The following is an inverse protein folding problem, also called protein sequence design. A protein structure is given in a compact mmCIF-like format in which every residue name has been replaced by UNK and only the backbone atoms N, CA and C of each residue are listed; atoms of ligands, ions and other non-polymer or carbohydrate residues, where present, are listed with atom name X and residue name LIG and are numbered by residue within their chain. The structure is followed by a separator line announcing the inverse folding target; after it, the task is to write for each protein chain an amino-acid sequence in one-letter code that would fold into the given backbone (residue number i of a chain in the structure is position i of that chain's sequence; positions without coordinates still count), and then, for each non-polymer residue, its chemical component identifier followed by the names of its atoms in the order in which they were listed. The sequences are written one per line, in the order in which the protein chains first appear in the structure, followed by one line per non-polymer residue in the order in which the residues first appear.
data_IF_502904474629
#
_entry.id   IF_502904474629
#
_cell.length_a   1.000
_cell.length_b   1.000
_cell.length_c   1.000
_cell.angle_alpha   90.00
_cell.angle_beta   90.00
_cell.angle_gamma   90.00
#
_symmetry.space_group_name_H-M   'P 1'
#
loop_
_entity.id
_entity.type
_entity.pdbx_description
1 polymer ?
#
# COMPACT_ATOMS: atom_id res chain seq x y z
N UNK A 1 -5.32 14.19 -10.83
CA UNK A 1 -6.39 14.90 -12.13
C UNK A 1 -6.83 15.97 -11.40
N UNK A 2 -7.78 16.80 -11.89
CA UNK A 2 -8.54 17.94 -11.43
C UNK A 2 -9.74 17.95 -11.47
N UNK A 3 -10.84 18.37 -11.15
CA UNK A 3 -12.24 18.17 -11.46
C UNK A 3 -12.82 19.02 -12.41
N UNK A 4 -12.75 19.48 -13.63
CA UNK A 4 -12.96 20.53 -14.37
C UNK A 4 -14.92 21.09 -13.34
N UNK A 5 -13.86 22.73 -13.43
CA UNK A 5 -14.73 23.91 -12.56
C UNK A 5 -16.88 23.76 -12.74
N UNK A 6 -17.21 23.35 -14.29
CA UNK A 6 -18.53 23.18 -14.70
C UNK A 6 -19.14 22.64 -13.40
N UNK A 7 -18.47 20.81 -13.04
CA UNK A 7 -18.75 20.10 -12.90
C UNK A 7 -18.61 19.76 -11.14
N UNK A 8 -17.94 20.89 -10.25
CA UNK A 8 -17.24 20.69 -8.90
C UNK A 8 -18.16 20.77 -7.94
N UNK A 9 -19.32 21.19 -8.12
CA UNK A 9 -20.55 21.24 -7.97
C UNK A 9 -21.45 19.69 -6.88
N UNK A 10 -20.70 18.86 -8.17
CA UNK A 10 -21.05 17.10 -8.11
C UNK A 10 -20.46 16.02 -7.32
N UNK A 11 -18.83 17.02 -7.60
CA UNK A 11 -17.46 15.89 -7.27
C UNK A 11 -17.18 16.71 -6.68
N UNK A 12 -16.30 16.88 -5.15
CA UNK A 12 -15.24 17.28 -4.67
C UNK A 12 -14.04 16.79 -4.85
N UNK A 13 -13.45 15.68 -5.32
CA UNK A 13 -12.30 14.42 -5.39
C UNK A 13 -12.62 14.44 -6.55
N UNK A 14 -11.04 14.33 -7.40
CA UNK A 14 -11.13 13.12 -8.27
C UNK A 14 -9.82 12.09 -7.84
N UNK A 15 -9.60 11.47 -8.67
CA UNK A 15 -8.64 10.05 -8.60
C UNK A 15 -7.91 9.85 -9.99
N UNK A 16 -6.68 10.43 -10.97
CA UNK A 16 -6.04 10.09 -11.35
C UNK A 16 -5.82 8.13 -11.72
N UNK A 17 -5.52 7.71 -12.72
CA UNK A 17 -4.64 6.36 -12.51
C UNK A 17 -3.75 6.67 -12.18
N UNK A 18 -2.69 5.17 -12.05
CA UNK A 18 -1.64 5.26 -11.65
C UNK A 18 -0.21 5.86 -12.07
N UNK A 19 0.52 6.53 -11.63
CA UNK A 19 1.58 7.57 -12.51
C UNK A 19 2.70 7.09 -11.23
N UNK A 20 3.62 6.58 -11.74
CA UNK A 20 5.04 6.65 -10.99
C UNK A 20 5.69 7.57 -10.39
N UNK A 21 5.29 8.90 -11.13
CA UNK A 21 5.96 10.28 -10.92
C UNK A 21 5.21 11.26 -10.09
N UNK A 22 4.02 10.71 -9.58
CA UNK A 22 2.64 11.53 -9.15
C UNK A 22 2.31 10.26 -7.77
N UNK A 23 2.92 9.32 -7.68
CA UNK A 23 2.73 8.61 -6.45
C UNK A 23 2.84 9.33 -5.16
N UNK A 24 1.84 8.93 -4.04
CA UNK A 24 2.16 9.74 -3.04
C UNK A 24 3.25 8.99 -1.42
N UNK A 25 4.38 9.94 -1.44
CA UNK A 25 5.51 9.62 -0.66
C UNK A 25 5.31 10.32 0.59
N UNK A 26 5.79 9.94 1.28
CA UNK A 26 5.85 10.10 3.16
C UNK A 26 5.18 9.19 4.30
N UNK A 27 4.92 9.82 5.18
CA UNK A 27 4.32 9.37 6.73
C UNK A 27 3.15 9.54 6.68
N UNK A 28 1.96 9.31 6.79
CA UNK A 28 0.89 9.36 7.25
C UNK A 28 0.35 8.74 8.97
N UNK A 29 -0.50 9.51 9.25
CA UNK A 29 -1.61 8.83 10.77
C UNK A 29 -2.71 8.52 10.27
N UNK A 30 -2.94 7.14 10.81
CA UNK A 30 -4.30 6.75 10.67
C UNK A 30 -5.20 7.35 10.30
N UNK A 31 -5.91 6.72 9.10
CA UNK A 31 -6.87 7.16 7.93
C UNK A 31 -6.32 8.00 6.78
N UNK A 32 -4.82 8.30 6.54
CA UNK A 32 -4.32 8.42 5.74
C UNK A 32 -4.43 10.30 5.64
N UNK A 33 -3.91 10.87 6.84
CA UNK A 33 -3.69 12.19 7.20
C UNK A 33 -2.16 12.36 7.04
N UNK A 34 -1.89 13.34 6.20
CA UNK A 34 -0.65 13.66 6.17
C UNK A 34 0.41 14.53 7.25
N UNK A 35 1.66 13.74 7.67
CA UNK A 35 2.03 14.09 8.84
C UNK A 35 3.80 14.89 8.07
N UNK A 36 3.08 16.72 8.52
CA UNK A 36 4.32 17.13 7.93
C UNK A 36 5.06 17.66 9.29
N UNK A 37 5.40 17.28 10.38
CA UNK A 37 6.36 17.44 11.21
C UNK A 37 7.09 16.53 11.34
N UNK A 38 8.78 16.40 11.23
CA UNK A 38 9.54 15.55 11.67
C UNK A 38 9.54 14.18 12.79
N UNK A 39 9.25 15.02 13.97
CA UNK A 39 9.40 14.11 14.83
C UNK A 39 8.09 13.39 14.88
N UNK A 40 6.86 14.01 14.72
CA UNK A 40 5.61 12.67 14.31
C UNK A 40 6.52 11.72 13.25
N UNK A 41 7.13 12.03 12.14
CA UNK A 41 7.04 11.15 11.13
C UNK A 41 8.17 9.94 11.73
N UNK A 42 9.00 10.06 12.42
CA UNK A 42 9.89 9.20 13.08
C UNK A 42 8.99 7.94 13.73
N UNK A 43 7.62 8.64 14.89
CA UNK A 43 6.32 7.96 15.33
C UNK A 43 5.50 7.41 14.69
N UNK A 44 5.44 7.19 13.24
CA UNK A 44 4.75 6.97 12.43
C UNK A 44 4.19 5.34 13.00
N UNK A 45 3.27 5.00 12.82
CA UNK A 45 2.99 3.21 13.06
C UNK A 45 3.38 2.83 11.07
N UNK A 46 4.13 1.63 11.92
CA UNK A 46 4.31 0.46 10.43
C UNK A 46 2.51 0.41 9.62
N UNK A 47 3.08 0.41 8.16
CA UNK A 47 2.18 0.18 6.88
C UNK A 47 1.46 2.20 6.53
N UNK A 48 1.83 3.25 7.50
CA UNK A 48 1.53 4.31 7.28
C UNK A 48 2.96 5.66 6.95
N UNK A 49 3.71 4.68 6.82
CA UNK A 49 5.20 4.98 6.47
C UNK A 49 5.53 4.38 4.97
N UNK A 50 6.04 5.46 3.64
CA UNK A 50 5.95 4.93 2.74
C UNK A 50 7.66 4.28 2.55
N UNK A 51 7.49 3.09 2.35
CA UNK A 51 8.98 2.33 2.04
C UNK A 51 9.06 2.50 1.04
N UNK A 52 10.89 2.84 0.48
CA UNK A 52 11.35 3.02 -0.77
C UNK A 52 11.31 1.54 -1.45
N UNK A 53 11.54 1.29 -2.23
CA UNK A 53 11.77 -0.33 -3.21
C UNK A 53 13.19 -0.49 -2.71
N UNK A 54 13.53 -1.43 -1.67
CA UNK A 54 14.60 -1.94 -1.34
C UNK A 54 15.93 -2.35 -1.84
N UNK A 55 15.19 -3.00 -2.81
CA UNK A 55 16.28 -3.41 -4.01
C UNK A 55 15.65 -3.25 -5.19
N UNK A 56 16.52 -3.24 -6.34
CA UNK A 56 16.60 -2.81 -7.76
C UNK A 56 15.42 -3.99 -8.11
N UNK A 57 13.83 -4.27 -7.75
CA UNK A 57 12.91 -5.20 -8.54
C UNK A 57 12.47 -4.76 -9.69
N UNK A 58 12.05 -5.53 -10.57
CA UNK A 58 11.32 -5.87 -11.92
C UNK A 58 9.81 -5.19 -10.88
N UNK A 59 9.85 -4.47 -12.31
CA UNK A 59 8.06 -3.99 -11.63
C UNK A 59 7.08 -5.10 -12.05
N UNK A 60 6.12 -5.19 -11.05
CA UNK A 60 5.55 -6.08 -10.67
C UNK A 60 3.52 -6.02 -11.44
N UNK A 61 3.31 -7.14 -12.81
CA UNK A 61 2.51 -6.60 -13.50
C UNK A 61 0.96 -6.84 -13.31
N UNK A 62 0.30 -6.09 -13.43
CA UNK A 62 -0.99 -6.04 -12.79
C UNK A 62 -1.37 -6.41 -14.87
N UNK A 63 -3.42 -6.32 -15.20
CA UNK A 63 -3.84 -6.87 -15.55
C UNK A 63 -3.81 -4.90 -16.48
N UNK A 64 -4.02 -4.06 -15.39
CA UNK A 64 -4.03 -2.74 -16.22
C UNK A 64 -3.02 -2.01 -16.82
N UNK A 65 -1.91 -2.12 -15.69
CA UNK A 65 -0.91 -1.36 -15.89
C UNK A 65 0.29 -2.32 -14.93
N UNK A 66 1.91 -1.86 -14.91
CA UNK A 66 2.82 -2.57 -14.20
C UNK A 66 3.14 -1.52 -13.31
N UNK A 67 3.47 -1.85 -11.91
CA UNK A 67 3.63 -0.91 -10.50
C UNK A 67 5.33 -1.28 -9.55
N UNK A 68 5.34 -0.04 -9.18
CA UNK A 68 6.48 -0.75 -8.57
C UNK A 68 6.62 -0.91 -7.44
N UNK A 69 7.55 -2.06 -6.61
CA UNK A 69 7.49 -2.70 -5.55
C UNK A 69 8.01 -1.68 -4.05
N UNK A 70 7.50 -0.50 -4.59
CA UNK A 70 7.50 0.72 -3.06
C UNK A 70 6.58 1.11 -3.05
N UNK A 71 6.25 1.98 -2.09
CA UNK A 71 4.83 2.17 -1.22
C UNK A 71 4.52 1.94 0.00
N UNK A 72 3.05 1.44 0.97
CA UNK A 72 2.43 1.59 2.20
C UNK A 72 2.49 0.11 2.38
N UNK A 73 3.34 -0.41 3.26
CA UNK A 73 3.21 -2.18 3.50
C UNK A 73 4.15 -1.94 5.08
N UNK A 74 3.02 -3.56 5.49
CA UNK A 74 3.77 -4.16 7.11
C UNK A 74 3.67 -5.70 6.83
N UNK A 75 3.99 -6.06 7.59
CA UNK A 75 4.19 -7.73 7.75
C UNK A 75 2.77 -7.87 8.74
N UNK A 76 1.97 -8.92 8.41
CA UNK A 76 0.60 -9.47 9.09
C UNK A 76 0.78 -10.15 9.95
N UNK A 77 2.15 -10.36 10.82
CA UNK A 77 2.37 -11.19 11.81
C UNK A 77 2.86 -12.76 11.04
N UNK A 78 2.93 -13.22 12.46
CA UNK A 78 2.95 -14.87 12.39
C UNK A 78 1.89 -16.13 12.43
N UNK A 79 0.98 -15.46 13.45
CA UNK A 79 0.13 -16.59 14.14
C UNK A 79 -1.35 -15.57 12.88
N UNK A 80 -2.24 -16.60 13.16
CA UNK A 80 -3.58 -16.28 12.42
C UNK A 80 -4.18 -14.98 13.13
N UNK A 81 -3.82 -14.88 14.43
CA UNK A 81 -4.54 -14.66 15.61
C UNK A 81 -4.26 -12.58 15.31
N UNK A 82 -2.86 -12.57 15.61
CA UNK A 82 -2.04 -11.26 14.65
C UNK A 82 -2.44 -10.94 13.32
N UNK A 83 -2.16 -11.91 12.38
CA UNK A 83 -3.01 -10.92 11.33
C UNK A 83 -4.13 -10.53 11.31
N UNK A 84 -5.29 -11.58 11.55
CA UNK A 84 -6.66 -11.05 12.23
C UNK A 84 -6.90 -9.27 13.13
N UNK A 85 -6.24 -9.20 13.48
CA UNK A 85 -5.89 -8.52 14.54
C UNK A 85 -5.41 -6.66 13.69
N UNK A 86 -4.49 -7.38 13.45
CA UNK A 86 -3.65 -5.89 12.10
C UNK A 86 -4.63 -5.65 11.11
N UNK A 87 -5.22 -6.71 10.60
CA UNK A 87 -6.23 -6.68 9.10
C UNK A 87 -7.51 -5.36 10.11
N UNK A 88 -8.13 -6.33 10.95
CA UNK A 88 -9.28 -5.67 11.87
C UNK A 88 -8.79 -3.57 11.73
N UNK A 89 -7.63 -3.86 12.47
CA UNK A 89 -7.14 -2.27 12.70
C UNK A 89 -7.20 -1.33 11.09
N UNK A 90 -6.30 -2.32 10.43
CA UNK A 90 -6.46 -1.19 9.30
C UNK A 90 -7.93 -0.88 8.57
N UNK A 91 -8.38 -2.30 8.37
CA UNK A 91 -9.55 -1.88 8.13
C UNK A 91 -10.69 -0.83 8.58
N UNK A 92 -10.57 -0.70 10.01
CA UNK A 92 -11.09 0.32 10.84
C UNK A 92 -10.64 1.68 10.30
N UNK A 93 -9.14 1.59 10.08
CA UNK A 93 -8.93 3.19 10.03
C UNK A 93 -8.85 3.31 8.33
N UNK A 94 -9.74 2.61 7.87
CA UNK A 94 -10.03 3.03 6.02
C UNK A 94 -8.04 3.08 5.00
N UNK A 95 -7.08 2.01 5.70
CA UNK A 95 -6.22 1.63 4.78
C UNK A 95 -6.14 1.25 3.92
N UNK A 96 -7.40 0.73 3.24
CA UNK A 96 -7.60 0.47 1.48
C UNK A 96 -8.51 1.87 1.39
N UNK A 97 -8.59 2.83 0.62
CA UNK A 97 -9.36 3.96 0.08
C UNK A 97 -9.33 4.02 -1.97
N UNK A 98 -10.18 5.07 -2.10
CA UNK A 98 -10.34 5.39 -2.95
C UNK A 98 -9.05 5.75 -4.22
N UNK A 99 -8.00 5.79 -3.36
CA UNK A 99 -6.62 5.90 -3.77
C UNK A 99 -5.49 5.23 -4.20
N UNK A 100 -6.36 3.89 -3.27
CA UNK A 100 -5.42 2.57 -3.69
C UNK A 100 -5.32 2.25 -4.92
N UNK A 101 -4.10 2.22 -5.92
CA UNK A 101 -4.30 1.44 -6.93
C UNK A 101 -4.08 0.57 -7.13
N UNK A 102 -3.16 -0.30 -6.21
CA UNK A 102 -3.31 -1.58 -6.29
C UNK A 102 -2.70 -2.36 -4.83
N UNK A 103 -2.84 -3.66 -4.37
CA UNK A 103 -2.49 -4.34 -3.60
C UNK A 103 -1.78 -5.43 -3.84
N UNK A 104 -0.69 -5.70 -2.77
CA UNK A 104 0.32 -7.03 -3.46
C UNK A 104 0.10 -7.71 -1.44
N UNK A 105 0.10 -8.77 -1.48
CA UNK A 105 0.17 -10.01 -1.13
C UNK A 105 1.10 -10.55 -1.55
N UNK A 106 2.19 -10.60 -0.22
CA UNK A 106 3.64 -11.34 -0.52
C UNK A 106 3.61 -12.27 0.48
N UNK A 107 4.08 -13.42 0.23
CA UNK A 107 4.44 -14.48 1.13
C UNK A 107 5.35 -15.49 0.55
N UNK A 108 6.31 -16.01 1.40
CA UNK A 108 7.37 -17.11 1.01
C UNK A 108 7.36 -18.84 1.76
N UNK A 109 6.93 -19.06 0.82
CA UNK A 109 6.65 -20.58 1.64
C UNK A 109 7.56 -21.35 1.55
N UNK A 110 8.07 -22.21 2.38
CA UNK A 110 9.14 -23.28 2.76
C UNK A 110 8.92 -24.53 2.75
N UNK A 111 8.87 -25.40 2.09
CA UNK A 111 8.39 -27.04 1.91
C UNK A 111 9.97 -27.63 2.33
N UNK A 112 10.21 -28.48 3.57
CA UNK A 112 11.36 -28.51 3.96
C UNK A 112 11.63 -30.22 3.52
N UNK A 113 10.06 -31.22 2.87
CA UNK A 113 10.32 -32.29 2.75
C UNK A 113 10.54 -32.48 1.27
N UNK A 114 10.92 -31.28 0.31
CA UNK A 114 10.98 -31.08 -0.95
C UNK A 114 12.58 -30.19 -1.21
N UNK A 115 13.00 -29.44 0.28
CA UNK A 115 13.88 -28.73 -0.46
C UNK A 115 13.50 -27.02 -0.98
N UNK A 116 12.11 -26.74 -1.26
CA UNK A 116 11.93 -26.09 -1.77
C UNK A 116 11.27 -24.93 -1.14
N UNK A 117 11.72 -23.67 -2.27
CA UNK A 117 10.71 -22.31 -1.70
C UNK A 117 9.86 -21.97 -2.62
N UNK A 118 8.78 -21.70 -2.44
CA UNK A 118 7.55 -20.86 -3.22
C UNK A 118 7.61 -19.77 -2.92
N UNK A 119 7.75 -18.51 -3.80
CA UNK A 119 7.25 -17.53 -3.95
C UNK A 119 6.24 -17.05 -4.68
N UNK A 120 5.07 -16.33 -3.26
CA UNK A 120 3.37 -16.27 -3.72
C UNK A 120 3.38 -14.30 -3.63
N UNK A 121 2.79 -13.94 -4.84
CA UNK A 121 2.68 -12.37 -5.01
C UNK A 121 1.16 -12.56 -5.68
N UNK A 122 -0.24 -11.98 -4.74
CA UNK A 122 -0.90 -11.84 -5.36
C UNK A 122 -1.38 -10.44 -5.44
N UNK A 123 -1.74 -10.07 -6.59
CA UNK A 123 -2.14 -8.85 -7.53
C UNK A 123 -3.52 -8.28 -7.28
N UNK A 124 -3.98 -7.08 -6.26
CA UNK A 124 -5.31 -6.76 -6.26
C UNK A 124 -5.61 -5.42 -6.83
N UNK A 125 -6.05 -5.27 -7.92
CA UNK A 125 -6.13 -3.96 -8.47
C UNK A 125 -7.48 -3.25 -8.29
#
# INVERSE_FOLDING_TARGET
CAVPVTIQHLFDECSSAYDEHAKEIGAFEMGWKRIRNTSAMESAAPGWIHLPNKYPSLPIYGVTTHYWGDGFGLHLGRSADEMRSILADLKANRWIDKRTRVIFLEAILYNGNLDLFTSLTVVFE
#
